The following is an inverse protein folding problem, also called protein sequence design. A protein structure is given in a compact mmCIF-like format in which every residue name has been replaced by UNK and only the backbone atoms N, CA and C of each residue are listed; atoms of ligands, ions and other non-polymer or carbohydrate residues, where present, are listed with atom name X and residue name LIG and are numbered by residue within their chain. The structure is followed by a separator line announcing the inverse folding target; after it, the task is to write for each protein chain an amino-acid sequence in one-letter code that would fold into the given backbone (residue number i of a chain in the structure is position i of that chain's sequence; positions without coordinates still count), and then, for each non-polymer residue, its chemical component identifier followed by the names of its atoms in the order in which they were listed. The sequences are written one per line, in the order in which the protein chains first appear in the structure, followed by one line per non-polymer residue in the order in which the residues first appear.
data_IF_803342612991
#
_entry.id   IF_803342612991
#
_cell.length_a   1.000
_cell.length_b   1.000
_cell.length_c   1.000
_cell.angle_alpha   90.00
_cell.angle_beta   90.00
_cell.angle_gamma   90.00
#
_symmetry.space_group_name_H-M   'P 1'
#
loop_
_entity.id
_entity.type
_entity.pdbx_description
1 polymer ?
#
# COMPACT_ATOMS: atom_id res chain seq x y z
N UNK A 1 8.63 6.26 -14.01
CA UNK A 1 8.26 6.69 -12.68
C UNK A 1 7.81 4.82 -11.84
N UNK A 2 8.84 4.79 -10.83
CA UNK A 2 8.43 3.79 -10.22
C UNK A 2 7.07 3.49 -9.51
N UNK A 3 6.55 2.13 -9.84
CA UNK A 3 5.21 1.60 -8.81
C UNK A 3 5.56 0.89 -7.71
N UNK A 4 5.40 1.12 -6.64
CA UNK A 4 5.47 0.59 -4.88
C UNK A 4 4.63 0.22 -4.89
N UNK A 5 3.98 -1.02 -4.09
CA UNK A 5 3.20 -1.53 -2.73
C UNK A 5 3.60 -1.23 -1.70
N UNK A 6 2.58 -0.55 -0.95
CA UNK A 6 2.97 -0.74 0.62
C UNK A 6 2.33 -1.35 1.35
N UNK A 7 2.68 -2.23 2.02
CA UNK A 7 1.18 -2.91 3.23
C UNK A 7 2.06 -3.93 4.22
N UNK A 8 1.10 -3.91 5.10
CA UNK A 8 1.35 -4.62 6.52
C UNK A 8 0.21 -5.87 6.46
N UNK A 9 1.20 -7.17 6.44
CA UNK A 9 0.29 -8.19 6.70
C UNK A 9 0.54 -8.86 8.09
N UNK A 10 -0.50 -9.94 8.45
CA UNK A 10 -0.41 -10.32 9.51
C UNK A 10 0.31 -12.08 9.45
N UNK A 11 0.37 -12.73 9.96
CA UNK A 11 1.21 -14.02 9.79
C UNK A 11 0.52 -14.54 8.94
N UNK A 12 -0.87 -14.43 8.95
CA UNK A 12 -1.35 -15.25 7.98
C UNK A 12 -2.09 -14.64 6.27
N UNK A 13 -1.10 -13.20 6.26
CA UNK A 13 -1.71 -12.48 4.78
C UNK A 13 -2.53 -11.88 4.89
N UNK A 14 -2.55 -11.70 6.14
CA UNK A 14 -4.19 -10.95 6.39
C UNK A 14 -3.67 -9.31 6.27
N UNK A 15 -4.75 -8.74 6.18
CA UNK A 15 -4.56 -7.34 5.98
C UNK A 15 -5.32 -6.21 6.72
N UNK A 16 -6.48 -6.82 7.14
CA UNK A 16 -8.02 -5.68 7.42
C UNK A 16 -8.68 -6.09 7.98
N UNK A 17 -10.06 -6.36 8.80
CA UNK A 17 -11.12 -6.48 9.48
C UNK A 17 -12.51 -5.39 9.34
N UNK A 18 -13.36 -5.55 8.92
CA UNK A 18 -14.36 -4.12 8.73
C UNK A 18 -13.87 -3.16 8.25
N UNK A 19 -12.84 -3.34 6.88
CA UNK A 19 -12.38 -1.84 6.47
C UNK A 19 -11.54 -1.13 7.59
N UNK A 20 -11.03 -1.72 8.10
CA UNK A 20 -10.18 -1.29 9.23
C UNK A 20 -8.69 -2.12 9.81
N UNK A 21 -8.00 -1.19 10.30
CA UNK A 21 -6.68 -2.00 10.84
C UNK A 21 -6.93 -2.90 11.79
N UNK A 22 -5.96 -3.99 11.91
CA UNK A 22 -6.12 -4.86 13.07
C UNK A 22 -5.46 -4.89 14.40
N UNK A 23 -4.34 -3.64 14.15
CA UNK A 23 -3.39 -3.51 14.92
C UNK A 23 -2.70 -2.16 14.79
N UNK A 24 -1.83 -1.98 15.91
CA UNK A 24 -0.97 0.02 15.98
C UNK A 24 0.27 -0.59 16.57
N UNK A 25 1.00 -0.70 15.47
CA UNK A 25 2.20 -0.57 15.38
C UNK A 25 3.06 1.11 15.00
N UNK A 26 3.07 1.36 15.95
CA UNK A 26 3.48 3.21 15.70
C UNK A 26 4.75 3.00 14.77
N UNK A 27 5.88 2.48 15.02
CA UNK A 27 7.38 2.68 14.13
C UNK A 27 6.73 2.03 12.57
N UNK A 28 5.67 1.27 12.54
CA UNK A 28 5.46 1.04 10.91
C UNK A 28 4.67 1.91 10.49
N UNK A 29 3.72 2.50 11.21
CA UNK A 29 2.88 3.95 10.72
C UNK A 29 4.13 5.16 10.49
N UNK A 30 5.13 5.22 11.08
CA UNK A 30 6.36 6.16 10.75
C UNK A 30 7.24 5.70 9.58
N UNK A 31 7.38 4.48 9.52
CA UNK A 31 8.03 3.60 8.49
C UNK A 31 6.83 3.96 6.79
N UNK A 32 5.82 4.19 6.95
CA UNK A 32 4.76 4.00 6.23
C UNK A 32 4.87 5.86 5.57
N UNK A 33 4.71 7.14 6.64
CA UNK A 33 4.99 8.30 6.21
C UNK A 33 5.85 8.34 5.64
N UNK A 34 7.01 8.46 6.00
CA UNK A 34 8.48 8.58 5.55
C UNK A 34 8.71 8.45 4.12
N UNK A 35 8.54 7.06 4.06
CA UNK A 35 8.45 6.05 2.53
C UNK A 35 7.48 6.98 1.62
N UNK A 36 6.34 7.35 1.92
CA UNK A 36 5.50 8.03 1.02
C UNK A 36 5.35 9.69 1.03
N UNK A 37 6.21 10.41 1.97
CA UNK A 37 5.96 11.65 2.05
C UNK A 37 6.79 11.99 0.98
N UNK A 38 5.88 13.04 0.32
CA UNK A 38 6.53 13.72 -1.20
C UNK A 38 6.18 12.89 -2.55
N UNK A 39 5.37 12.28 -2.48
CA UNK A 39 5.02 10.82 -3.43
C UNK A 39 3.46 10.67 -3.73
N UNK A 40 3.34 10.11 -4.56
CA UNK A 40 1.80 9.63 -4.70
C UNK A 40 1.41 8.67 -4.28
N UNK A 41 -0.31 8.38 -3.72
CA UNK A 41 -0.32 7.21 -3.01
C UNK A 41 -1.60 7.23 -3.46
N UNK A 42 -2.00 5.75 -4.42
CA UNK A 42 -3.46 5.56 -4.70
C UNK A 42 -3.83 4.30 -4.01
N UNK A 43 -5.02 4.69 -3.90
CA UNK A 43 -6.28 3.58 -2.89
C UNK A 43 -7.39 3.36 -3.15
N UNK A 44 -8.02 2.46 -2.93
CA UNK A 44 -9.48 2.60 -3.26
C UNK A 44 -10.58 3.53 -2.07
N UNK A 45 -11.81 3.70 -3.23
CA UNK A 45 -12.66 5.04 -2.26
C UNK A 45 -12.92 4.05 -0.57
N UNK A 46 -12.97 2.46 -0.41
CA UNK A 46 -12.73 2.41 1.05
C UNK A 46 -12.14 2.55 2.10
N UNK A 47 -10.59 2.69 0.90
CA UNK A 47 -9.52 2.75 2.32
C UNK A 47 -9.89 4.01 2.04
N UNK A 48 -9.83 4.89 1.36
CA UNK A 48 -10.39 6.64 1.92
C UNK A 48 -10.62 6.76 2.78
N UNK A 49 -12.16 6.43 2.50
CA UNK A 49 -13.18 6.09 3.90
C UNK A 49 -13.01 6.14 5.36
N UNK A 50 -12.12 5.01 4.78
CA UNK A 50 -11.19 4.55 6.50
C UNK A 50 -10.92 5.43 6.95
N UNK A 51 -10.12 6.62 6.73
CA UNK A 51 -9.32 7.45 7.21
C UNK A 51 -9.91 8.00 7.60
N UNK A 52 -9.77 8.50 9.09
CA UNK A 52 -10.35 10.09 9.81
C UNK A 52 -10.46 11.16 9.07
N UNK A 53 -11.98 11.46 8.99
CA UNK A 53 -12.11 12.70 7.96
C UNK A 53 -10.93 14.01 8.49
N UNK A 54 -10.70 14.16 9.51
CA UNK A 54 -9.80 15.38 10.08
C UNK A 54 -8.38 14.77 9.21
N UNK A 55 -8.11 13.39 9.09
CA UNK A 55 -6.38 13.22 8.28
C UNK A 55 -6.71 13.11 7.12
N UNK A 56 -7.65 13.40 6.03
CA UNK A 56 -7.58 13.04 4.66
C UNK A 56 -7.74 14.33 3.75
N UNK A 57 -6.90 15.23 2.92
CA UNK A 57 -6.31 13.82 2.48
C UNK A 57 -5.14 13.46 3.31
N UNK A 58 -3.82 12.53 2.58
CA UNK A 58 -2.90 12.18 3.96
C UNK A 58 -1.66 13.59 3.29
N UNK A 59 -1.39 14.48 4.14
CA UNK A 59 -0.72 15.22 4.10
C UNK A 59 0.98 15.34 3.60
N UNK A 60 1.39 15.90 2.51
CA UNK A 60 2.77 15.99 2.28
C UNK A 60 2.56 15.04 0.68
N UNK A 61 1.28 14.65 0.43
CA UNK A 61 1.63 13.52 -0.97
C UNK A 61 0.52 13.71 -1.61
N UNK A 62 0.31 13.36 -2.67
CA UNK A 62 -0.49 13.73 -4.11
C UNK A 62 -1.60 12.31 -3.49
N UNK A 63 -2.67 12.41 -3.62
CA UNK A 63 -3.74 11.52 -3.10
C UNK A 63 -4.80 11.21 -4.27
N UNK A 64 -4.74 9.88 -4.46
CA UNK A 64 -5.73 9.54 -5.70
C UNK A 64 -6.06 8.35 -5.63
N UNK A 65 -7.29 8.90 -5.48
CA UNK A 65 -8.52 7.68 -5.23
C UNK A 65 -9.29 6.83 -6.57
N UNK A 66 -8.98 5.80 -6.22
CA UNK A 66 -9.76 4.72 -7.78
C UNK A 66 -10.91 4.38 -6.70
N UNK A 67 -12.10 4.49 -7.85
CA UNK A 67 -13.26 3.94 -7.80
C UNK A 67 -14.19 3.92 -9.31
N UNK A 68 -15.03 3.04 -9.67
CA UNK A 68 -15.88 2.70 -10.39
C UNK A 68 -16.53 3.65 -10.11
N UNK A 69 -17.13 4.58 -9.70
CA UNK A 69 -18.25 5.24 -9.07
C UNK A 69 -17.52 6.35 -10.21
N UNK A 70 -18.09 7.22 -11.13
CA UNK A 70 -18.07 8.72 -12.03
C UNK A 70 -18.26 9.38 -11.17
N UNK A 71 -19.25 9.65 -10.18
CA UNK A 71 -19.97 10.45 -9.48
C UNK A 71 -19.28 10.83 -8.00
N UNK A 72 -17.96 10.12 -8.07
CA UNK A 72 -17.34 9.96 -6.47
C UNK A 72 -16.45 11.03 -6.62
N UNK A 73 -16.23 12.23 -5.77
CA UNK A 73 -15.32 13.08 -5.01
C UNK A 73 -14.65 12.89 -4.24
N UNK A 74 -13.57 13.43 -3.49
CA UNK A 74 -13.30 13.63 -2.99
C UNK A 74 -12.03 14.35 -2.82
N UNK A 75 -12.69 15.75 -1.45
CA UNK A 75 -11.83 16.76 -1.58
C UNK A 75 -9.63 16.85 -1.77
N UNK A 76 -9.12 17.37 -1.99
CA UNK A 76 -7.97 17.58 -1.86
C UNK A 76 -7.00 16.06 -2.57
N UNK A 77 -8.21 15.23 -3.35
CA UNK A 77 -7.67 14.03 -4.00
C UNK A 77 -8.03 14.20 -5.43
N UNK A 78 -7.20 12.85 -6.28
CA UNK A 78 -7.36 13.36 -8.02
C UNK A 78 -8.46 11.92 -7.85
N UNK A 79 -9.41 11.72 -8.30
CA UNK A 79 -10.40 10.57 -8.54
C UNK A 79 -9.92 10.14 -10.02
N UNK A 80 -9.79 8.61 -10.55
CA UNK A 80 -9.63 8.01 -10.99
C UNK A 80 -10.57 6.85 -11.43
N UNK A 81 -10.93 6.14 -12.84
CA UNK A 81 -12.13 5.59 -12.84
C UNK A 81 -10.75 3.78 -12.74
N UNK A 82 -9.85 4.06 -13.53
CA UNK A 82 -8.83 2.91 -13.58
C UNK A 82 -7.65 3.23 -13.25
N UNK A 83 -6.75 1.77 -13.62
CA UNK A 83 -5.59 2.52 -12.65
C UNK A 83 -4.60 2.94 -14.53
N UNK A 84 -5.31 2.38 -15.42
CA UNK A 84 -4.77 3.39 -16.94
C UNK A 84 -5.27 4.58 -16.91
N UNK A 85 -6.07 5.34 -16.18
CA UNK A 85 -6.31 6.97 -16.36
C UNK A 85 -5.03 7.33 -15.48
N UNK A 86 -5.30 6.44 -14.47
CA UNK A 86 -3.56 6.87 -13.49
C UNK A 86 -2.40 7.59 -14.14
N UNK A 87 -2.54 5.88 -15.20
CA UNK A 87 -0.83 5.89 -15.61
C UNK A 87 -0.67 7.04 -16.79
N UNK A 88 -1.66 7.36 -17.44
CA UNK A 88 -1.64 8.09 -18.27
C UNK A 88 -1.75 9.60 -17.62
N UNK A 89 -2.25 9.97 -15.97
CA UNK A 89 -2.07 11.52 -15.91
C UNK A 89 -0.63 11.39 -15.73
N UNK A 90 -0.46 10.38 -15.28
CA UNK A 90 1.58 10.31 -14.88
C UNK A 90 2.28 9.70 -15.50
N UNK A 91 2.14 10.10 -16.86
CA UNK A 91 2.95 9.44 -18.00
C UNK A 91 4.67 10.48 -17.80
N UNK A 92 4.24 11.72 -17.73
CA UNK A 92 5.82 12.37 -17.18
C UNK A 92 6.34 12.79 -16.25
N UNK A 93 5.75 11.94 -15.42
CA UNK A 93 6.37 11.90 -13.95
C UNK A 93 7.52 10.71 -13.70
N UNK A 94 8.61 11.97 -13.69
CA UNK A 94 9.95 11.16 -13.62
C UNK A 94 10.33 11.12 -11.58
N UNK A 95 10.09 12.11 -11.24
CA UNK A 95 10.96 12.01 -10.16
C UNK A 95 9.91 11.52 -8.68
N UNK A 96 8.75 10.89 -8.78
CA UNK A 96 8.12 10.53 -7.57
C UNK A 96 7.59 9.18 -7.80
N UNK A 97 7.45 8.48 -6.97
CA UNK A 97 7.41 7.14 -6.69
C UNK A 97 5.80 6.84 -6.66
N UNK A 98 5.35 6.27 -7.28
CA UNK A 98 3.27 6.22 -7.07
C UNK A 98 3.26 4.69 -5.88
N UNK A 99 3.04 5.12 -4.94
CA UNK A 99 2.77 3.91 -3.75
C UNK A 99 1.45 3.18 -4.06
N UNK A 100 0.86 2.35 -3.62
CA UNK A 100 -0.15 1.67 -4.12
C UNK A 100 -0.25 0.83 -2.64
N UNK A 101 -1.69 1.70 -1.87
CA UNK A 101 -1.78 1.84 -0.69
C UNK A 101 -3.20 0.79 0.19
N UNK A 102 -3.91 0.53 -0.59
CA UNK A 102 -4.61 -0.90 -0.25
C UNK A 102 -6.06 -0.60 -0.97
N UNK A 103 -7.03 -0.88 -0.65
CA UNK A 103 -7.10 -2.42 -0.38
C UNK A 103 -6.78 -3.45 -1.21
N UNK A 104 -8.02 -4.40 -0.79
CA UNK A 104 -7.11 -6.10 -1.16
C UNK A 104 -7.41 -5.72 -2.40
N UNK A 105 -8.71 -5.12 -2.64
CA UNK A 105 -8.81 -5.37 -4.63
C UNK A 105 -7.79 -4.68 -5.22
N UNK A 106 -7.27 -3.33 -4.35
CA UNK A 106 -6.20 -2.34 -5.36
C UNK A 106 -5.25 -3.43 -5.61
N UNK A 107 -4.62 -4.12 -4.64
CA UNK A 107 -3.35 -4.79 -4.40
C UNK A 107 -3.53 -5.99 -5.34
N UNK A 108 -5.00 -6.30 -5.84
CA UNK A 108 -4.79 -7.29 -6.65
C UNK A 108 -4.86 -7.09 -7.82
N UNK A 109 -6.00 -6.12 -8.53
CA UNK A 109 -5.29 -5.48 -9.33
C UNK A 109 -4.28 -4.93 -9.77
N UNK A 110 -3.51 -4.28 -9.03
CA UNK A 110 -2.12 -3.98 -9.71
C UNK A 110 -1.62 -5.11 -9.70
N UNK A 111 -1.35 -5.91 -9.21
CA UNK A 111 -0.77 -7.26 -9.46
C UNK A 111 -1.00 -8.27 -10.51
N UNK A 112 -2.41 -7.96 -10.76
CA UNK A 112 -2.60 -8.53 -11.94
C UNK A 112 -2.61 -7.92 -13.28
N UNK A 113 -2.12 -6.78 -13.32
CA UNK A 113 -2.01 -5.82 -14.41
C UNK A 113 0.10 -6.03 -14.57
N UNK A 114 0.56 -6.53 -13.47
CA UNK A 114 1.56 -6.52 -14.29
C UNK A 114 3.03 -5.54 -13.88
N UNK A 115 2.08 -3.99 -13.67
CA UNK A 115 2.72 -3.08 -13.09
C UNK A 115 3.59 -2.79 -12.18
N UNK A 116 4.10 -4.00 -10.90
CA UNK A 116 4.51 -3.44 -9.78
C UNK A 116 5.76 -3.32 -9.99
N UNK A 117 6.46 -2.51 -9.61
CA UNK A 117 7.94 -2.42 -9.91
C UNK A 117 8.63 -2.96 -8.56
N UNK A 118 8.22 -2.68 -7.13
CA UNK A 118 8.52 -3.19 -6.21
C UNK A 118 7.73 -3.57 -4.79
N UNK A 119 7.75 -4.02 -3.98
CA UNK A 119 7.12 -3.76 -2.85
C UNK A 119 7.43 -3.77 -1.10
N UNK A 120 7.05 -3.05 -0.62
CA UNK A 120 7.59 -2.94 1.17
C UNK A 120 6.63 -3.67 1.90
N UNK A 121 6.66 -4.47 2.34
CA UNK A 121 5.81 -5.49 3.01
C UNK A 121 6.37 -5.74 4.65
N UNK A 122 5.38 -4.87 5.49
CA UNK A 122 6.13 -5.71 6.61
C UNK A 122 4.95 -6.58 7.21
N UNK A 123 5.50 -7.55 7.51
CA UNK A 123 5.48 -8.87 8.21
C UNK A 123 5.30 -8.88 9.76
N UNK A 124 3.88 -8.75 9.97
CA UNK A 124 3.55 -8.68 11.77
C UNK A 124 3.60 -10.71 11.96
N UNK A 125 4.45 -10.78 13.33
CA UNK A 125 4.78 -11.99 13.56
C UNK A 125 3.31 -12.59 14.11
N UNK A 126 1.93 -12.08 14.34
CA UNK A 126 0.67 -12.80 15.38
C UNK A 126 -0.10 -12.26 13.79
N UNK A 127 -1.39 -13.67 14.32
CA UNK A 127 -2.49 -13.58 13.30
C UNK A 127 -3.26 -12.89 14.02
N UNK A 128 -4.08 -12.21 13.55
CA UNK A 128 -5.54 -11.49 13.94
C UNK A 128 -6.31 -12.12 13.42
N UNK A 129 -7.60 -11.62 13.37
CA UNK A 129 -8.71 -12.57 12.83
C UNK A 129 -9.32 -11.45 11.48
N UNK A 130 -8.67 -11.48 10.64
CA UNK A 130 -8.55 -10.91 8.90
C UNK A 130 -9.72 -11.33 8.51
N UNK A 131 -10.25 -10.36 7.73
CA UNK A 131 -11.08 -10.76 6.84
C UNK A 131 -10.86 -10.31 5.67
N UNK A 132 -9.67 -9.53 4.88
CA UNK A 132 -8.95 -8.74 4.26
C UNK A 132 -7.93 -9.51 4.00
N UNK A 133 -7.50 -10.21 3.01
CA UNK A 133 -6.14 -10.56 2.66
C UNK A 133 -5.33 -9.71 1.68
N UNK A 134 -3.85 -9.95 1.34
CA UNK A 134 -3.17 -9.94 1.05
C UNK A 134 -2.59 -10.63 -0.73
N UNK A 135 -3.20 -10.09 -1.87
CA UNK A 135 -3.27 -11.31 -2.69
C UNK A 135 -2.02 -12.50 -2.72
N UNK A 136 -2.15 -13.84 -3.09
CA UNK A 136 -0.64 -14.45 -2.94
C UNK A 136 0.48 -14.08 -4.02
N UNK A 137 1.67 -14.15 -4.03
CA UNK A 137 2.42 -13.62 -5.07
C UNK A 137 3.47 -14.94 -5.40
N UNK A 138 3.76 -14.99 -6.46
CA UNK A 138 4.93 -16.22 -6.76
C UNK A 138 6.66 -15.48 -6.12
N UNK A 139 7.19 -15.77 -5.34
CA UNK A 139 7.91 -15.35 -4.44
C UNK A 139 9.35 -15.64 -5.66
N UNK A 140 9.15 -16.14 -6.69
CA UNK A 140 10.52 -16.95 -7.44
C UNK A 140 10.63 -15.74 -8.23
N UNK A 141 9.56 -14.62 -8.30
CA UNK A 141 9.72 -13.29 -9.08
C UNK A 141 10.24 -12.25 -8.61
N UNK A 142 10.43 -12.29 -7.23
CA UNK A 142 10.63 -11.18 -6.46
C UNK A 142 12.30 -11.33 -5.53
N UNK A 143 12.92 -10.45 -5.93
CA UNK A 143 14.33 -10.33 -5.08
C UNK A 143 14.07 -9.75 -3.97
N UNK A 144 14.29 -10.41 -2.53
CA UNK A 144 13.80 -9.89 -1.56
C UNK A 144 15.09 -9.00 -0.51
N UNK A 145 14.58 -7.99 0.07
CA UNK A 145 15.87 -7.77 1.32
C UNK A 145 15.27 -7.53 2.56
N UNK A 146 15.82 -7.70 3.59
CA UNK A 146 15.39 -7.38 4.65
C UNK A 146 15.98 -5.48 5.27
N UNK A 147 14.68 -4.61 5.34
CA UNK A 147 14.89 -3.43 5.65
C UNK A 147 15.10 -2.97 7.01
N UNK A 148 13.93 -3.73 8.05
CA UNK A 148 13.89 -3.67 9.31
C UNK A 148 13.58 -4.47 10.46
N UNK A 149 13.95 -4.85 11.22
CA UNK A 149 13.30 -5.85 12.50
C UNK A 149 13.08 -5.27 13.68
N UNK A 150 11.65 -5.43 14.16
CA UNK A 150 11.39 -4.62 15.38
C UNK A 150 10.45 -5.32 16.66
N UNK A 151 11.01 -5.74 17.72
CA UNK A 151 10.47 -6.84 18.45
C UNK A 151 9.45 -5.89 19.46
N UNK A 152 8.14 -6.85 19.76
CA UNK A 152 7.56 -6.54 20.48
C UNK A 152 7.87 -5.83 21.79
N UNK A 153 6.77 -4.91 22.03
CA UNK A 153 7.11 -3.72 23.09
C UNK A 153 6.00 -3.30 23.97
N UNK A 154 6.42 -2.25 24.77
CA UNK A 154 4.89 -1.56 25.47
C UNK A 154 4.25 -1.30 24.48
N UNK A 155 4.60 -0.32 23.01
CA UNK A 155 3.77 0.57 22.04
C UNK A 155 3.46 -0.38 21.16
N UNK A 156 4.38 -1.80 20.98
CA UNK A 156 4.12 -2.81 20.24
C UNK A 156 3.11 -4.17 20.24
N UNK A 157 2.36 -4.58 19.62
CA UNK A 157 1.57 -5.37 20.12
C UNK A 157 2.08 -6.63 20.05
N UNK A 158 3.43 -6.87 18.81
CA UNK A 158 3.96 -7.84 18.18
C UNK A 158 4.96 -7.18 17.62
N UNK A 159 6.18 -8.36 17.44
CA UNK A 159 7.05 -8.36 16.64
C UNK A 159 6.86 -7.75 15.10
N UNK A 160 7.75 -7.20 14.43
CA UNK A 160 7.56 -7.48 12.91
C UNK A 160 8.62 -6.94 12.03
N UNK A 161 8.88 -7.41 10.85
CA UNK A 161 9.77 -6.90 10.32
C UNK A 161 9.13 -6.61 8.76
N UNK A 162 9.77 -5.58 8.39
CA UNK A 162 9.92 -5.08 6.72
C UNK A 162 11.23 -5.57 6.11
N UNK A 163 10.09 -5.60 4.70
CA UNK A 163 11.26 -6.30 3.16
C UNK A 163 10.74 -5.57 2.50
N UNK A 164 12.07 -5.34 1.80
CA UNK A 164 11.56 -4.51 0.34
C UNK A 164 11.87 -6.22 -0.50
N UNK A 165 11.16 -5.69 -1.25
CA UNK A 165 10.39 -6.80 -2.76
C UNK A 165 10.68 -6.11 -3.56
N UNK A 166 11.58 -6.50 -4.71
CA UNK A 166 11.52 -6.43 -6.28
C UNK A 166 11.30 -7.04 -7.71
N UNK A 167 10.72 -6.73 -8.06
CA UNK A 167 10.48 -7.98 -9.32
C UNK A 167 11.63 -7.60 -10.28
N UNK A 168 12.18 -9.49 -10.40
CA UNK A 168 13.08 -9.77 -10.84
C UNK A 168 12.74 -9.47 -12.46
N UNK A 169 12.90 -8.54 -13.34
CA UNK A 169 12.53 -8.07 -14.72
C UNK A 169 13.62 -8.94 -15.64
N UNK A 170 12.63 -9.13 -16.43
CA UNK A 170 13.17 -9.78 -17.89
C UNK A 170 13.46 -8.57 -18.71
N UNK A 171 14.51 -8.10 -18.33
CA UNK A 171 15.39 -7.59 -19.01
C UNK A 171 16.13 -8.16 -20.43
N UNK A 172 14.84 -8.25 -21.41
CA UNK A 172 15.62 -9.65 -22.65
C UNK A 172 15.47 -8.66 -24.04
#
# INVERSE_FOLDING_TARGET
MRIAIIVAVDAKNGIGKNNDLMWHLPDDMKFFKEKTSENIVVMGRKNHESIPEKFRPLPNRENVVLTRNKKFKAEGCLVFNSFQEVLDHYNDEEDKTMFIIGGGEIYKEALKLDIVDEMYITHVKKSFDADTFFPEINIRDWRRSKVKTHPADERHVSDFEIWKYEIIGGDY
#
